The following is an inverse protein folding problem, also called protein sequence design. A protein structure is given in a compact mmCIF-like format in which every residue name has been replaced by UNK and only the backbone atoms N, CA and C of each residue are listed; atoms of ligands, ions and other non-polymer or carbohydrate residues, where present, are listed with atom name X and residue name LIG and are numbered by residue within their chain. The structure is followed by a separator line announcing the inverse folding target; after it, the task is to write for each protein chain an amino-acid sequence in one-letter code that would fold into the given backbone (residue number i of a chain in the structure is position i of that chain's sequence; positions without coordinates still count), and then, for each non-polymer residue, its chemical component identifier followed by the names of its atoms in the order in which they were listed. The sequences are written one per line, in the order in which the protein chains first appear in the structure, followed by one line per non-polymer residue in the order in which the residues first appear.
data_IF_025035412314
#
_entry.id   IF_025035412314
#
_cell.length_a   1.000
_cell.length_b   1.000
_cell.length_c   1.000
_cell.angle_alpha   90.00
_cell.angle_beta   90.00
_cell.angle_gamma   90.00
#
_symmetry.space_group_name_H-M   'P 1'
#
loop_
_entity.id
_entity.type
_entity.pdbx_description
1 polymer ?
#
# COMPACT_ATOMS: atom_id res chain seq x y z
N UNK A 1 3.95 9.28 14.17
CA UNK A 1 4.98 8.99 15.29
C UNK A 1 5.82 8.34 15.32
N UNK A 2 5.22 6.69 14.85
CA UNK A 2 6.11 6.08 14.72
C UNK A 2 7.17 6.10 13.53
N UNK A 3 7.46 6.43 12.71
CA UNK A 3 8.05 6.81 11.57
C UNK A 3 8.96 7.47 12.72
N UNK A 4 8.48 8.87 12.84
CA UNK A 4 9.79 9.44 13.46
C UNK A 4 10.55 8.73 14.59
N UNK A 5 10.10 8.02 15.53
CA UNK A 5 10.64 7.42 16.38
C UNK A 5 11.39 6.29 16.01
N UNK A 6 11.49 5.70 15.29
CA UNK A 6 12.31 4.92 14.32
C UNK A 6 13.74 5.85 13.60
N UNK A 7 13.46 6.75 13.06
CA UNK A 7 14.26 7.96 13.06
C UNK A 7 15.27 8.45 13.72
N UNK A 8 14.63 8.67 15.12
CA UNK A 8 15.53 8.85 16.48
C UNK A 8 16.30 7.86 16.61
N UNK A 9 15.74 6.66 16.78
CA UNK A 9 16.29 5.68 17.32
C UNK A 9 17.51 5.06 16.40
N UNK A 10 17.44 5.40 14.84
CA UNK A 10 18.41 5.44 14.01
C UNK A 10 19.40 6.45 14.11
N UNK A 11 19.20 7.79 14.41
CA UNK A 11 20.16 8.70 14.63
C UNK A 11 20.92 8.34 15.94
N UNK A 12 20.24 7.67 17.10
CA UNK A 12 20.71 8.03 18.18
C UNK A 12 22.10 6.65 17.94
N UNK A 13 21.57 5.26 17.12
CA UNK A 13 22.73 3.95 16.38
C UNK A 13 23.66 4.78 15.63
N UNK A 14 23.72 5.81 15.21
CA UNK A 14 25.26 6.85 14.59
C UNK A 14 24.42 6.62 12.98
N UNK A 15 23.48 6.07 13.05
CA UNK A 15 23.08 6.26 11.40
C UNK A 15 22.83 7.68 10.91
N UNK A 16 23.60 7.93 9.83
CA UNK A 16 23.16 9.50 8.71
C UNK A 16 21.58 9.31 8.65
N UNK A 17 20.90 9.68 8.92
CA UNK A 17 19.68 10.28 8.45
C UNK A 17 18.74 11.65 9.16
N UNK A 18 18.14 11.99 7.62
CA UNK A 18 17.27 13.20 8.48
C UNK A 18 15.47 12.35 8.45
N UNK A 19 15.35 13.43 9.73
CA UNK A 19 14.02 12.63 10.32
C UNK A 19 12.93 12.94 10.05
N UNK A 20 12.87 14.21 8.85
CA UNK A 20 11.76 15.10 8.32
C UNK A 20 11.62 14.72 6.93
N UNK A 21 13.09 14.09 6.45
CA UNK A 21 12.75 13.71 5.18
C UNK A 21 12.11 12.41 5.12
N UNK A 22 12.71 11.63 6.05
CA UNK A 22 12.14 10.29 6.02
C UNK A 22 10.66 10.16 7.12
N UNK A 23 10.35 10.82 7.23
CA UNK A 23 8.47 10.81 7.93
C UNK A 23 8.21 11.61 6.36
N UNK A 24 8.65 12.39 5.58
CA UNK A 24 8.57 13.15 4.32
C UNK A 24 7.86 12.15 3.14
N UNK A 25 8.84 10.86 3.68
CA UNK A 25 9.26 9.95 2.32
C UNK A 25 7.65 9.17 2.04
N UNK A 26 6.50 9.02 3.38
CA UNK A 26 5.48 8.16 3.53
C UNK A 26 4.35 9.58 2.86
N UNK A 27 4.01 9.72 1.23
CA UNK A 27 2.88 10.39 0.94
C UNK A 27 1.66 9.73 1.11
N UNK A 28 0.25 10.29 1.24
CA UNK A 28 -1.04 10.31 1.43
C UNK A 28 -1.46 10.10 0.76
N UNK A 29 -1.24 10.25 -0.54
CA UNK A 29 -2.35 10.83 -1.45
C UNK A 29 -2.85 9.62 -2.16
N UNK A 30 -2.79 8.56 -2.35
CA UNK A 30 -3.57 7.22 -2.58
C UNK A 30 -4.07 6.69 -1.72
N UNK A 31 -4.45 7.50 -0.16
CA UNK A 31 -5.41 6.83 0.40
C UNK A 31 -6.73 6.85 0.33
N UNK A 32 -7.04 8.13 -0.35
CA UNK A 32 -8.44 7.84 -0.20
C UNK A 32 -9.06 7.27 -1.81
N UNK A 33 -8.45 7.52 -2.50
CA UNK A 33 -8.16 6.78 -3.86
C UNK A 33 -7.89 5.14 -3.55
N UNK A 34 -7.60 4.51 -2.57
CA UNK A 34 -7.20 3.12 -2.28
C UNK A 34 -8.67 2.58 -1.65
N UNK A 35 -9.30 3.65 -0.22
CA UNK A 35 -10.43 3.30 0.37
C UNK A 35 -11.64 3.64 -0.81
N UNK A 36 -11.59 4.36 -1.34
CA UNK A 36 -12.75 4.38 -2.65
C UNK A 36 -13.05 3.04 -3.85
N UNK A 37 -11.61 2.86 -3.98
CA UNK A 37 -11.56 1.23 -4.86
C UNK A 37 -11.91 -0.10 -4.03
N UNK A 38 -11.45 -0.17 -2.36
CA UNK A 38 -11.75 -1.50 -1.82
C UNK A 38 -13.27 -1.17 -1.48
N UNK A 39 -14.03 -0.05 -1.28
CA UNK A 39 -15.30 0.02 -1.66
C UNK A 39 -16.28 -0.03 -2.88
N UNK A 40 -15.61 -0.27 -3.84
CA UNK A 40 -16.18 -0.88 -5.23
C UNK A 40 -16.79 0.47 -6.26
N UNK A 41 -16.29 1.27 -6.17
CA UNK A 41 -15.96 2.48 -6.85
C UNK A 41 -15.52 2.39 -8.42
N UNK A 42 -16.00 2.86 -9.23
CA UNK A 42 -15.97 2.45 -10.88
C UNK A 42 -14.13 2.98 -10.94
N UNK A 43 -13.45 2.45 -11.76
CA UNK A 43 -11.96 3.00 -12.15
C UNK A 43 -11.80 4.65 -12.63
N UNK A 44 -12.78 4.67 -13.50
CA UNK A 44 -13.53 5.85 -14.06
C UNK A 44 -13.71 7.40 -12.49
N UNK A 45 -14.36 6.67 -11.96
CA UNK A 45 -14.80 7.49 -10.48
C UNK A 45 -12.95 7.61 -9.85
N UNK A 46 -12.38 6.86 -9.74
CA UNK A 46 -11.57 7.22 -8.65
C UNK A 46 -9.98 7.78 -9.16
N UNK A 47 -9.93 8.11 -10.93
CA UNK A 47 -9.15 8.41 -11.80
C UNK A 47 -9.72 10.08 -11.40
N UNK A 48 -11.12 10.36 -11.39
CA UNK A 48 -11.81 11.64 -10.71
C UNK A 48 -11.16 12.48 -9.74
N UNK A 49 -10.80 11.49 -8.59
CA UNK A 49 -10.43 11.78 -7.51
C UNK A 49 -8.79 12.24 -7.42
N UNK A 50 -7.90 12.04 -8.12
CA UNK A 50 -6.58 12.52 -8.00
C UNK A 50 -6.07 12.91 -9.42
N UNK A 51 -5.17 13.98 -9.24
CA UNK A 51 -4.55 14.21 -10.60
C UNK A 51 -3.09 13.20 -10.98
N UNK A 52 -2.84 12.37 -10.37
CA UNK A 52 -2.24 11.22 -10.55
C UNK A 52 -2.43 10.71 -12.05
N UNK A 53 -1.49 10.37 -12.68
CA UNK A 53 -1.69 9.28 -13.93
C UNK A 53 -2.27 7.63 -13.54
N UNK A 54 -3.64 7.36 -14.68
CA UNK A 54 -3.92 5.72 -14.63
C UNK A 54 -2.96 4.62 -14.13
N UNK A 55 -1.82 5.01 -15.11
CA UNK A 55 -1.15 4.02 -15.78
C UNK A 55 -0.27 3.98 -13.98
N UNK A 56 0.13 4.79 -13.28
CA UNK A 56 0.63 4.87 -11.97
C UNK A 56 -0.44 4.56 -10.85
N UNK A 57 -1.82 5.13 -11.28
CA UNK A 57 -2.32 4.07 -10.36
C UNK A 57 -2.66 2.98 -10.26
N UNK A 58 -2.53 1.95 -11.35
CA UNK A 58 -2.91 0.71 -10.92
C UNK A 58 -1.32 0.32 -11.14
N UNK A 59 -0.21 0.80 -11.19
CA UNK A 59 1.00 0.51 -10.95
C UNK A 59 1.16 0.13 -9.28
N UNK A 60 0.41 1.15 -8.67
CA UNK A 60 0.68 1.20 -7.05
C UNK A 60 -0.28 0.98 -6.87
N UNK A 61 -1.72 0.08 -7.02
CA UNK A 61 -2.04 -0.95 -6.35
C UNK A 61 -1.68 -2.25 -6.53
N UNK A 62 -0.96 -2.82 -7.65
CA UNK A 62 -0.38 -4.18 -7.75
C UNK A 62 0.64 -3.81 -6.99
N UNK A 63 1.26 -2.91 -6.38
CA UNK A 63 2.74 -3.08 -5.53
C UNK A 63 1.77 -3.33 -4.01
N UNK A 64 0.30 -2.91 -3.94
CA UNK A 64 0.03 -2.51 -2.34
C UNK A 64 -0.14 -4.10 -2.50
N UNK A 65 -1.22 -4.86 -3.53
CA UNK A 65 -1.06 -6.03 -3.50
C UNK A 65 -0.55 -7.12 -3.29
N UNK A 66 1.13 -7.16 -3.64
CA UNK A 66 2.40 -7.62 -3.40
C UNK A 66 2.62 -7.47 -1.93
N UNK A 67 2.73 -5.72 -1.69
CA UNK A 67 2.74 -5.75 0.04
C UNK A 67 1.59 -6.84 0.70
N UNK A 68 0.50 -6.33 0.43
CA UNK A 68 -0.51 -7.18 1.50
C UNK A 68 -0.44 -8.84 1.57
N UNK A 69 0.05 -9.64 0.63
CA UNK A 69 0.52 -10.78 0.48
C UNK A 69 1.91 -10.76 1.54
N UNK A 70 2.86 -10.37 1.02
CA UNK A 70 3.95 -10.55 2.09
C UNK A 70 3.53 -10.26 3.53
N UNK A 71 2.51 -9.10 3.85
CA UNK A 71 2.25 -9.05 5.27
C UNK A 71 1.61 -10.00 5.74
N UNK A 72 0.88 -10.88 5.24
CA UNK A 72 0.07 -12.44 5.37
C UNK A 72 1.27 -13.38 5.77
N UNK A 73 2.12 -13.56 4.88
CA UNK A 73 3.32 -14.16 5.13
C UNK A 73 3.94 -13.86 6.73
N UNK A 74 4.02 -12.67 6.61
CA UNK A 74 4.75 -11.93 8.04
C UNK A 74 3.57 -12.89 9.17
N UNK A 75 2.53 -12.23 8.96
CA UNK A 75 1.53 -13.05 10.12
C UNK A 75 1.42 -13.92 10.43
N UNK A 76 1.64 -15.07 9.29
CA UNK A 76 1.65 -16.17 9.60
C UNK A 76 2.72 -16.66 10.14
N UNK A 77 3.69 -16.85 9.99
CA UNK A 77 5.38 -16.59 10.32
C UNK A 77 5.19 -16.16 12.15
N UNK A 78 4.52 -15.13 12.54
CA UNK A 78 4.10 -14.81 14.11
C UNK A 78 3.32 -15.64 14.72
N UNK A 79 2.40 -16.63 13.29
CA UNK A 79 1.23 -16.99 14.52
C UNK A 79 -0.12 -16.32 14.85
N UNK A 80 0.04 -14.84 13.94
CA UNK A 80 -1.28 -14.11 14.32
C UNK A 80 -2.36 -14.46 13.30
N UNK A 81 -3.37 -15.30 13.76
CA UNK A 81 -4.21 -15.80 12.71
C UNK A 81 -5.51 -14.61 12.19
N UNK A 82 -5.30 -13.71 13.19
CA UNK A 82 -6.43 -12.33 12.66
C UNK A 82 -5.74 -11.58 12.21
N UNK A 83 -4.64 -11.04 11.97
CA UNK A 83 -4.19 -10.42 10.96
C UNK A 83 -3.61 -11.14 9.76
N UNK A 84 -3.29 -12.42 9.41
CA UNK A 84 -3.95 -13.30 8.18
C UNK A 84 -5.08 -13.07 7.90
N UNK A 85 -5.52 -13.28 8.50
CA UNK A 85 -7.34 -13.30 7.75
C UNK A 85 -7.65 -11.81 7.16
N UNK A 86 -7.13 -10.23 8.03
CA UNK A 86 -7.32 -9.28 7.46
C UNK A 86 -6.84 -8.79 6.57
N UNK A 87 -5.06 -9.64 6.15
CA UNK A 87 -4.75 -8.80 5.05
C UNK A 87 -5.39 -9.81 4.54
N UNK A 88 -5.58 -10.93 4.18
CA UNK A 88 -6.53 -12.20 3.05
C UNK A 88 -7.68 -11.26 2.68
N UNK A 89 -8.37 -11.06 3.57
CA UNK A 89 -9.72 -10.24 3.25
C UNK A 89 -9.11 -8.80 2.28
N UNK A 90 -8.94 -8.11 2.96
CA UNK A 90 -7.95 -7.13 1.76
C UNK A 90 -7.47 -7.54 0.94
N UNK A 91 -6.53 -8.27 0.39
CA UNK A 91 -6.38 -8.67 -1.13
C UNK A 91 -7.18 -8.82 -1.63
N UNK A 92 -8.44 -9.84 -1.52
CA UNK A 92 -9.56 -10.07 -1.97
C UNK A 92 -10.24 -8.98 -2.69
N UNK A 93 -10.34 -8.06 -1.75
CA UNK A 93 -10.82 -6.68 -2.06
C UNK A 93 -10.41 -5.45 -2.84
N UNK A 94 -8.89 -5.81 -2.86
CA UNK A 94 -8.13 -5.00 -3.77
C UNK A 94 -8.08 -5.56 -5.32
N UNK A 95 -8.07 -6.99 -5.56
CA UNK A 95 -7.98 -7.50 -6.74
C UNK A 95 -9.44 -7.70 -7.55
N UNK A 96 -9.50 -6.58 -8.60
CA UNK A 96 -10.79 -6.27 -9.32
C UNK A 96 -10.14 -5.86 -10.64
N UNK A 97 -10.80 -5.93 -11.57
CA UNK A 97 -11.26 -5.07 -12.75
C UNK A 97 -10.08 -4.79 -13.65
N UNK A 98 -10.02 -3.78 -14.11
CA UNK A 98 -8.94 -3.35 -15.11
C UNK A 98 -7.46 -3.14 -14.33
N UNK A 99 -7.59 -3.10 -13.24
CA UNK A 99 -6.30 -2.94 -12.14
C UNK A 99 -5.56 -4.37 -11.91
N UNK A 100 -5.94 -5.15 -12.35
CA UNK A 100 -5.68 -6.89 -12.31
C UNK A 100 -5.51 -7.40 -13.98
N UNK A 101 -6.05 -6.34 -14.83
CA UNK A 101 -6.17 -7.33 -16.00
C UNK A 101 -4.39 -7.74 -16.78
N UNK A 102 -4.60 -8.57 -17.32
CA UNK A 102 -3.49 -9.68 -17.64
C UNK A 102 -2.70 -8.75 -18.78
N UNK A 103 -1.48 -8.55 -19.01
CA UNK A 103 -0.76 -8.22 -19.59
C UNK A 103 -1.16 -9.11 -21.23
N UNK A 104 -0.43 -8.48 -22.35
CA UNK A 104 -0.95 -8.88 -23.82
C UNK A 104 0.57 -9.53 -24.23
N UNK A 105 1.27 -10.06 -23.13
CA UNK A 105 2.60 -10.35 -23.47
C UNK A 105 2.68 -11.83 -23.03
N UNK A 106 1.69 -12.27 -22.19
CA UNK A 106 1.45 -13.19 -21.52
C UNK A 106 0.64 -14.34 -21.68
#
# INVERSE_FOLDING_TARGET
ETARRVARVSIESKIDMDEERYVDGFKPYMMDVVKAWVDGQSFASICKMTTIFEGSIVRCMRRLEELLRQMCCAAKAIGNSELEAKFTEGTQKIKRDIVFAASLYL
#
